data_IF_316594272439
#
_entry.id   IF_316594272439
#
_cell.length_a   1.000
_cell.length_b   1.000
_cell.length_c   1.000
_cell.angle_alpha   90.00
_cell.angle_beta   90.00
_cell.angle_gamma   90.00
#
_symmetry.space_group_name_H-M   'P 1'
#
loop_
_entity.id
_entity.type
_entity.pdbx_description
1 polymer ?
#
# COMPACT_ATOMS: atom_id res chain seq x y z
N UNK A 1 21.60 19.03 12.90
CA UNK A 1 21.20 18.17 14.24
C UNK A 1 20.77 17.58 13.72
N UNK A 2 20.58 16.30 13.08
CA UNK A 2 19.25 15.02 12.74
C UNK A 2 18.68 14.73 13.70
N UNK A 3 19.04 14.39 14.97
CA UNK A 3 18.45 13.61 15.98
C UNK A 3 17.01 14.07 16.04
N UNK A 4 16.91 15.47 16.84
CA UNK A 4 15.60 16.22 17.21
C UNK A 4 14.54 15.91 16.04
N UNK A 5 14.68 15.95 14.96
CA UNK A 5 14.25 16.22 13.68
C UNK A 5 13.28 14.89 13.55
N UNK A 6 14.23 13.70 13.87
CA UNK A 6 13.95 12.71 13.89
C UNK A 6 12.81 12.13 15.48
N UNK A 7 13.12 12.53 16.55
CA UNK A 7 12.02 12.12 17.44
C UNK A 7 11.10 13.00 17.40
N UNK A 8 10.86 14.54 16.67
CA UNK A 8 9.47 14.98 16.65
C UNK A 8 8.65 14.88 15.71
N UNK A 9 9.20 13.80 15.05
CA UNK A 9 8.85 12.98 13.49
C UNK A 9 8.00 12.16 14.09
N UNK A 10 9.09 10.78 14.90
CA UNK A 10 8.28 10.36 15.51
C UNK A 10 7.24 10.21 16.46
N UNK A 11 6.94 11.42 17.43
CA UNK A 11 6.25 11.99 18.43
C UNK A 11 4.64 12.49 17.53
N UNK A 12 5.39 12.99 15.95
CA UNK A 12 4.25 13.16 15.37
C UNK A 12 3.74 12.41 15.16
N UNK A 13 3.93 11.19 14.60
CA UNK A 13 3.65 9.84 14.00
C UNK A 13 2.96 9.06 15.39
N UNK A 14 3.01 9.35 16.38
CA UNK A 14 2.66 8.78 17.73
C UNK A 14 1.55 9.13 17.88
N UNK A 15 1.59 10.49 17.69
CA UNK A 15 -0.02 11.58 18.20
C UNK A 15 -1.16 11.22 16.66
N UNK A 16 -0.94 10.91 15.72
CA UNK A 16 -1.67 10.22 14.70
C UNK A 16 -2.04 8.80 14.79
N UNK A 17 -1.63 8.32 15.32
CA UNK A 17 -1.47 6.79 15.82
C UNK A 17 -2.63 6.83 17.13
N UNK A 18 -2.15 7.97 18.17
CA UNK A 18 -3.20 8.01 18.81
C UNK A 18 -4.55 8.63 18.90
N UNK A 19 -5.04 8.93 17.81
CA UNK A 19 -5.79 9.54 16.93
C UNK A 19 -7.06 8.44 17.08
N UNK A 20 -6.87 6.98 16.54
CA UNK A 20 -7.35 6.16 16.10
C UNK A 20 -8.22 6.00 17.33
N UNK A 21 -9.57 5.38 16.98
CA UNK A 21 -10.23 4.78 18.31
C UNK A 21 -9.63 3.38 18.85
N UNK A 22 -9.57 4.26 20.21
CA UNK A 22 -9.43 2.47 20.73
C UNK A 22 -7.79 2.65 21.57
N UNK A 23 -7.23 3.76 20.94
CA UNK A 23 -5.30 4.06 21.43
C UNK A 23 -4.69 3.06 21.37
N UNK A 24 -5.10 1.83 20.82
CA UNK A 24 -4.08 1.01 20.64
C UNK A 24 -3.67 0.49 19.48
N UNK A 25 -3.09 1.02 18.55
CA UNK A 25 -3.00 1.54 17.35
C UNK A 25 -1.36 1.74 16.88
N UNK A 26 -0.78 1.62 15.53
CA UNK A 26 0.02 2.02 15.40
C UNK A 26 0.60 2.92 13.96
N UNK A 27 1.04 3.79 13.85
CA UNK A 27 1.38 4.66 12.49
C UNK A 27 2.64 3.93 12.09
N UNK A 28 2.39 3.73 10.71
CA UNK A 28 3.14 3.29 9.53
C UNK A 28 3.39 3.77 7.79
N UNK A 29 4.04 4.65 7.66
CA UNK A 29 3.93 5.10 6.49
C UNK A 29 3.24 6.78 6.62
N UNK A 30 2.58 7.06 7.60
CA UNK A 30 1.92 7.79 8.15
C UNK A 30 0.55 7.43 7.73
N UNK A 31 0.18 6.10 7.94
CA UNK A 31 -1.10 5.33 8.06
C UNK A 31 -1.21 4.66 9.50
N UNK A 32 -1.92 5.38 10.34
CA UNK A 32 -2.86 4.84 11.73
C UNK A 32 -3.49 3.60 10.93
N UNK A 33 -2.99 2.35 12.17
CA UNK A 33 -3.93 1.16 11.62
C UNK A 33 -3.83 0.07 13.09
N UNK A 34 -4.61 -0.68 13.23
CA UNK A 34 -5.09 -1.16 14.45
C UNK A 34 -3.46 -2.65 14.42
N UNK A 35 -3.43 -2.86 15.71
CA UNK A 35 -2.24 -4.21 15.13
C UNK A 35 -2.93 -5.02 14.34
N UNK A 36 -4.34 -5.73 14.63
CA UNK A 36 -4.77 -6.90 13.56
C UNK A 36 -4.46 -6.37 11.88
N UNK A 37 -4.84 -5.17 11.85
CA UNK A 37 -4.62 -4.63 10.44
C UNK A 37 -3.29 -4.18 9.85
N UNK A 38 -2.62 -4.10 10.71
CA UNK A 38 -1.03 -3.92 10.61
C UNK A 38 -0.68 -5.52 9.84
N UNK A 39 -1.02 -5.93 11.22
CA UNK A 39 -0.87 -7.95 10.44
C UNK A 39 -0.82 -8.44 9.45
N UNK A 40 -1.96 -7.96 8.92
CA UNK A 40 -2.78 -8.45 7.45
C UNK A 40 -2.23 -7.55 6.50
N UNK A 41 -1.58 -6.39 7.16
CA UNK A 41 -1.28 -5.76 6.00
C UNK A 41 0.72 -6.23 5.54
N UNK A 42 0.73 -6.41 6.66
CA UNK A 42 2.39 -6.82 7.09
C UNK A 42 2.60 -8.54 6.24
N UNK A 43 1.31 -9.18 5.94
CA UNK A 43 1.76 -10.68 5.61
C UNK A 43 1.18 -10.13 3.95
N UNK A 44 0.19 -9.23 4.04
CA UNK A 44 0.02 -9.45 2.73
C UNK A 44 1.57 -8.96 1.86
N UNK A 45 2.53 -7.65 2.78
CA UNK A 45 3.58 -7.09 2.14
C UNK A 45 4.27 -8.35 1.51
N UNK A 46 4.62 -9.22 2.72
CA UNK A 46 5.85 -10.37 2.47
C UNK A 46 5.14 -11.53 1.12
N UNK A 47 3.96 -11.45 0.89
CA UNK A 47 3.56 -12.27 -0.17
C UNK A 47 3.65 -11.13 -1.34
N UNK A 48 3.62 -10.37 -1.24
CA UNK A 48 3.85 -9.51 -2.39
C UNK A 48 5.27 -9.29 -2.84
N UNK A 49 6.29 -9.32 -1.56
CA UNK A 49 7.54 -9.43 -1.74
C UNK A 49 8.24 -10.66 -2.47
N UNK A 50 7.34 -11.67 -2.16
CA UNK A 50 7.99 -13.17 -2.67
C UNK A 50 7.33 -13.27 -4.17
N UNK A 51 6.28 -12.84 -4.62
CA UNK A 51 5.89 -12.61 -5.73
C UNK A 51 6.97 -11.67 -6.49
N UNK A 52 7.45 -10.60 -5.95
CA UNK A 52 8.31 -9.91 -6.71
C UNK A 52 9.70 -10.28 -7.19
N UNK A 53 10.07 -11.24 -5.70
CA UNK A 53 11.29 -11.99 -5.73
C UNK A 53 11.50 -12.56 -6.92
N UNK A 54 10.44 -13.33 -7.17
CA UNK A 54 10.42 -14.82 -8.27
C UNK A 54 10.27 -14.17 -9.50
N UNK A 55 10.02 -12.94 -9.54
CA UNK A 55 9.63 -12.20 -10.78
C UNK A 55 8.26 -12.77 -11.85
N UNK A 56 7.18 -13.22 -10.68
CA UNK A 56 5.79 -13.76 -10.78
C UNK A 56 4.85 -12.30 -11.07
N UNK A 57 5.25 -11.38 -10.25
CA UNK A 57 4.79 -9.71 -10.61
C UNK A 57 5.72 -8.59 -10.66
N UNK A 58 5.12 -8.22 -12.07
CA UNK A 58 6.46 -6.76 -12.13
C UNK A 58 6.32 -5.89 -11.48
N UNK A 59 7.88 -5.41 -10.80
CA UNK A 59 7.81 -4.19 -9.95
C UNK A 59 6.98 -2.49 -10.37
N UNK A 60 6.52 -2.86 -11.46
CA UNK A 60 5.54 -1.50 -12.04
C UNK A 60 4.38 -1.66 -12.00
N UNK A 61 4.12 -2.73 -11.10
CA UNK A 61 2.64 -2.71 -10.76
C UNK A 61 2.82 -2.35 -9.28
N UNK A 62 3.54 -2.97 -8.22
CA UNK A 62 3.18 -2.12 -7.08
C UNK A 62 3.63 -0.48 -7.50
N UNK A 63 4.65 -0.07 -8.06
CA UNK A 63 4.96 1.56 -8.11
C UNK A 63 3.25 2.37 -8.25
N UNK A 64 2.32 1.43 -9.47
CA UNK A 64 1.11 1.58 -10.19
C UNK A 64 0.45 1.42 -8.10
N UNK A 65 0.35 0.70 -7.60
CA UNK A 65 -0.34 0.91 -6.76
C UNK A 65 0.03 1.89 -5.63
N UNK A 66 0.90 1.99 -5.17
CA UNK A 66 1.66 3.09 -4.21
C UNK A 66 1.14 4.60 -4.77
N UNK A 67 0.98 4.89 -6.14
CA UNK A 67 0.39 6.33 -6.80
C UNK A 67 -0.78 5.80 -6.48
N UNK A 68 -1.56 4.47 -6.77
CA UNK A 68 -2.69 4.63 -6.81
C UNK A 68 -3.33 5.33 -5.32
N UNK A 69 -2.47 4.68 -4.19
CA UNK A 69 -3.08 4.31 -2.82
C UNK A 69 -2.83 5.78 -2.53
N UNK A 70 -1.89 6.24 -2.62
CA UNK A 70 -1.70 7.77 -2.16
C UNK A 70 -2.94 8.95 -2.68
N UNK A 71 -3.05 8.93 -4.17
CA UNK A 71 -4.55 9.20 -4.44
C UNK A 71 -6.33 9.01 -3.71
N UNK A 72 -5.73 7.63 -3.69
CA UNK A 72 -7.20 7.01 -2.23
C UNK A 72 -6.95 8.03 -1.12
N UNK A 73 -5.91 8.00 -0.74
CA UNK A 73 -5.92 8.67 0.41
C UNK A 73 -6.19 10.43 0.45
N UNK A 74 -5.79 11.29 -0.58
CA UNK A 74 -5.87 12.56 -0.72
C UNK A 74 -7.04 12.81 -1.05
N UNK A 75 -7.97 12.03 -1.58
CA UNK A 75 -9.23 11.94 -2.22
C UNK A 75 -10.18 12.02 -0.42
N UNK A 76 -10.04 10.46 -0.21
CA UNK A 76 -10.84 9.55 0.85
C UNK A 76 -10.52 10.39 2.40
N UNK A 77 -9.14 10.79 2.75
CA UNK A 77 -8.84 11.47 4.71
C UNK A 77 -8.75 12.99 3.86
N UNK A 78 -8.15 13.69 3.13
CA UNK A 78 -7.55 14.54 2.87
C UNK A 78 -8.61 15.77 2.17
N UNK A 79 -10.01 14.61 1.23
CA UNK A 79 -10.80 15.22 1.18
C UNK A 79 -10.79 16.58 -0.73
N UNK A 80 -9.50 15.84 -1.15
CA UNK A 80 -8.71 16.54 -2.48
C UNK A 80 -9.75 15.59 -3.84
N UNK A 81 -10.42 16.44 -3.88
CA UNK A 81 -11.66 15.90 -5.18
C UNK A 81 -11.03 16.48 -6.38
N UNK A 82 -9.73 16.59 -6.76
CA UNK A 82 -8.99 17.18 -7.92
C UNK A 82 -9.14 15.71 -9.25
N UNK A 83 -9.55 16.06 -10.32
CA UNK A 83 -9.98 15.17 -11.27
C UNK A 83 -9.06 14.42 -11.35
N UNK A 84 -7.61 13.87 -11.59
CA UNK A 84 -6.66 13.25 -11.16
C UNK A 84 -6.64 11.83 -9.70
N UNK A 85 -6.94 12.79 -8.76
CA UNK A 85 -7.45 11.67 -7.65
C UNK A 85 -8.45 11.32 -7.51
N UNK A 86 -9.84 12.01 -7.74
CA UNK A 86 -11.44 11.00 -8.79
C UNK A 86 -11.11 10.30 -8.94
N UNK A 87 -10.33 10.02 -9.68
CA UNK A 87 -10.16 8.48 -10.75
C UNK A 87 -9.61 7.73 -10.48
N UNK A 88 -9.29 7.29 -9.07
CA UNK A 88 -8.28 6.42 -8.65
C UNK A 88 -9.02 5.10 -8.75
N UNK A 89 -10.01 5.16 -8.79
CA UNK A 89 -11.02 3.76 -8.44
C UNK A 89 -11.07 3.06 -9.75
N UNK A 90 -11.66 4.24 -10.98
CA UNK A 90 -11.31 3.40 -12.38
C UNK A 90 -9.78 3.34 -12.81
N UNK A 91 -9.10 3.62 -12.44
CA UNK A 91 -7.55 3.67 -12.59
C UNK A 91 -7.10 2.12 -12.29
N UNK A 92 -7.37 1.79 -11.26
CA UNK A 92 -6.99 0.95 -10.06
C UNK A 92 -7.60 -0.44 -10.67
N UNK A 93 -8.96 -0.59 -11.64
CA UNK A 93 -9.71 -1.57 -12.27
C UNK A 93 -9.44 -1.87 -13.18
N UNK A 94 -8.98 -0.83 -14.45
CA UNK A 94 -8.14 -0.63 -15.68
C UNK A 94 -6.68 -1.25 -14.98
N UNK A 95 -5.96 -1.07 -14.09
CA UNK A 95 -4.51 -1.29 -13.92
C UNK A 95 -4.72 -3.05 -13.87
N UNK A 96 -5.58 -3.58 -12.92
CA UNK A 96 -5.38 -4.91 -12.18
C UNK A 96 -5.69 -5.65 -13.52
N UNK A 97 -6.39 -5.28 -14.56
CA UNK A 97 -7.11 -6.09 -16.02
C UNK A 97 -6.47 -5.87 -16.65
N UNK A 98 -5.37 -5.10 -16.81
CA UNK A 98 -4.45 -4.93 -18.09
C UNK A 98 -3.34 -5.63 -17.66
N UNK A 99 -2.89 -5.82 -16.00
CA UNK A 99 -1.92 -6.33 -15.53
C UNK A 99 -2.28 -7.96 -15.98
N UNK A 100 -3.23 -8.76 -15.57
CA UNK A 100 -4.23 -10.06 -15.50
C UNK A 100 -3.95 -10.42 -16.76
N UNK A 101 -4.07 -9.65 -18.27
CA UNK A 101 -3.62 -10.19 -19.13
C UNK A 101 -2.20 -9.84 -19.44
N UNK A 102 -1.06 -9.44 -19.17
CA UNK A 102 0.10 -9.32 -19.41
C UNK A 102 0.99 -11.19 -19.09
N UNK A 103 1.63 -11.39 -20.47
CA UNK A 103 1.92 -12.71 -20.41
C UNK A 103 3.00 -12.79 -19.41
N UNK A 104 3.72 -11.92 -19.19
CA UNK A 104 4.91 -11.63 -18.13
C UNK A 104 4.41 -11.56 -16.60
N UNK A 105 3.27 -11.60 -16.22
CA UNK A 105 2.49 -11.71 -14.70
C UNK A 105 2.50 -13.30 -14.97
N UNK A 106 2.99 -14.35 -13.94
CA UNK A 106 2.87 -15.47 -13.47
C UNK A 106 1.75 -15.87 -12.39
N UNK A 107 0.84 -15.29 -12.02
CA UNK A 107 0.32 -15.59 -10.97
C UNK A 107 -1.28 -16.37 -11.34
N UNK A 108 -1.69 -16.91 -10.26
CA UNK A 108 -4.04 -17.34 -10.46
C UNK A 108 -4.46 -16.28 -11.07
N UNK A 109 -5.41 -16.80 -11.48
CA UNK A 109 -6.38 -15.76 -11.71
C UNK A 109 -6.96 -15.03 -10.59
N UNK A 110 -7.29 -16.04 -9.55
CA UNK A 110 -7.79 -15.43 -8.06
C UNK A 110 -6.77 -14.82 -7.63
N UNK A 111 -5.96 -14.71 -7.40
CA UNK A 111 -5.20 -13.23 -6.95
C UNK A 111 -5.22 -12.09 -7.09
N UNK A 112 -5.21 -11.55 -8.67
CA UNK A 112 -5.81 -10.56 -9.15
C UNK A 112 -7.35 -10.45 -8.57
N UNK A 113 -8.58 -10.90 -9.15
CA UNK A 113 -9.85 -11.07 -8.29
C UNK A 113 -9.66 -10.35 -5.89
N UNK A 114 -9.05 -11.62 -5.98
CA UNK A 114 -8.50 -11.26 -4.35
C UNK A 114 -8.35 -9.91 -4.08
N UNK A 115 -7.20 -9.35 -5.07
CA UNK A 115 -6.31 -8.22 -4.78
C UNK A 115 -7.27 -7.39 -4.95
N UNK A 116 -8.41 -7.05 -6.16
CA UNK A 116 -9.13 -6.27 -6.15
C UNK A 116 -10.30 -5.94 -5.02
N UNK A 117 -10.73 -7.36 -4.93
CA UNK A 117 -11.54 -7.05 -3.86
C UNK A 117 -10.98 -6.56 -1.71
N UNK A 118 -9.78 -6.77 -1.90
CA UNK A 118 -9.06 -6.23 -0.86
C UNK A 118 -8.98 -5.15 -0.68
N UNK A 119 -8.38 -4.94 -2.22
CA UNK A 119 -7.89 -3.01 -2.10
C UNK A 119 -9.54 -2.34 -2.23
N UNK A 120 -10.88 -2.88 -2.53
CA UNK A 120 -11.82 -1.89 -2.61
C UNK A 120 -12.52 -1.80 -1.07
N UNK A 121 -12.39 -3.46 -0.38
CA UNK A 121 -12.81 -2.98 0.78
C UNK A 121 -13.24 -2.50 1.59
N UNK A 122 -13.96 -2.53 3.06
CA UNK A 122 -13.93 -1.55 3.94
C UNK A 122 -13.92 0.09 3.69
N UNK A 123 -15.34 0.50 3.09
CA UNK A 123 -15.39 1.36 2.36
C UNK A 123 -14.16 2.10 1.43
N UNK A 124 -13.28 1.61 0.74
CA UNK A 124 -11.96 2.04 -0.33
C UNK A 124 -11.15 2.28 0.91
N UNK A 125 -11.30 2.00 2.40
CA UNK A 125 -10.47 2.36 3.40
C UNK A 125 -8.84 1.49 2.72
N UNK A 126 -8.93 -0.01 2.77
CA UNK A 126 -7.91 -0.60 2.76
C UNK A 126 -7.01 -0.17 1.04
N UNK A 127 -7.70 0.76 0.51
CA UNK A 127 -6.85 1.04 -1.03
C UNK A 127 -5.40 1.98 -0.60
N UNK A 128 -5.80 2.74 0.37
CA UNK A 128 -5.23 3.84 1.14
C UNK A 128 -3.94 3.10 1.52
N UNK A 129 -4.59 2.41 3.16
CA UNK A 129 -3.83 1.41 3.92
C UNK A 129 -2.79 0.41 3.25
N UNK A 130 -3.07 -0.09 1.96
CA UNK A 130 -2.18 -0.93 1.19
C UNK A 130 -1.11 -0.54 0.95
N UNK A 131 -0.25 0.62 1.09
CA UNK A 131 0.43 1.56 1.35
C UNK A 131 1.43 1.28 1.88
N UNK A 132 1.20 0.82 3.47
CA UNK A 132 1.80 -0.67 3.70
C UNK A 132 2.39 -1.84 3.23
N UNK A 133 1.58 -2.16 3.01
CA UNK A 133 1.66 -4.00 2.23
C UNK A 133 2.75 -3.29 1.01
N UNK A 134 2.89 -2.30 -0.14
CA UNK A 134 3.15 -2.37 -1.46
C UNK A 134 4.96 -1.48 -0.75
N UNK A 135 4.75 -0.56 0.13
CA UNK A 135 6.18 -0.29 0.47
C UNK A 135 7.04 -1.29 0.91
N UNK A 136 6.27 -2.12 2.06
CA UNK A 136 7.17 -3.15 2.51
C UNK A 136 7.58 -4.43 1.27
N UNK A 137 7.15 -4.89 0.28
CA UNK A 137 7.34 -5.18 -0.70
C UNK A 137 8.62 -4.54 -1.60
N UNK A 138 8.35 -3.01 -1.78
CA UNK A 138 9.39 -2.68 -2.61
C UNK A 138 10.31 -2.30 -2.02
N UNK A 139 10.75 -2.09 -0.67
CA UNK A 139 11.94 -1.59 0.03
C UNK A 139 12.55 -3.30 0.34
N UNK A 140 11.69 -4.72 0.41
CA UNK A 140 12.35 -5.90 0.77
C UNK A 140 13.11 -6.38 -0.50
N UNK A 141 12.57 -6.04 -1.74
CA UNK A 141 13.22 -6.02 -2.74
C UNK A 141 14.57 -4.82 -3.41
N UNK A 142 14.26 -4.05 -2.84
CA UNK A 142 15.29 -3.40 -3.29
C UNK A 142 16.72 -3.36 -2.85
N UNK A 143 16.73 -4.18 -1.58
CA UNK A 143 18.25 -4.73 -1.25
C UNK A 143 18.71 -6.03 -1.59
N UNK A 144 17.93 -6.69 -2.30
CA UNK A 144 18.29 -7.57 -3.37
C UNK A 144 18.82 -7.46 -4.67
N UNK A 145 18.03 -6.29 -5.02
CA UNK A 145 18.67 -5.80 -6.52
C UNK A 145 19.84 -4.83 -6.56
N UNK A 146 20.32 -4.63 -5.39
CA UNK A 146 21.90 -3.48 -4.70
C UNK A 146 22.89 -4.32 -4.55
N UNK A 147 22.49 -6.31 -4.81
CA UNK A 147 24.02 -6.84 -4.41
C UNK A 147 24.37 -7.91 -5.71
N UNK A 148 23.91 -6.66 -6.46
CA UNK A 148 24.25 -7.67 -8.27
C UNK A 148 25.37 -6.62 -8.59
#
# INVERSE_FOLDING_TARGET
MPIPILAEEAERQLERAKAQQGKNSLCVFSIPVSWQEFDLLYNNGKRYADYLGRQELPVSLFRKLLDLSNRAWSMLAEGDISSTNALWLSQLKYTIARYREMKSCRVAAQFWDNLLAELTSNHYQMMWKSKISVCYALYSIRSITTKI
#
